data_IF_785224242847
#
_entry.id   IF_785224242847
#
_cell.length_a   1.000
_cell.length_b   1.000
_cell.length_c   1.000
_cell.angle_alpha   90.00
_cell.angle_beta   90.00
_cell.angle_gamma   90.00
#
_symmetry.space_group_name_H-M   'P 1'
#
loop_
_entity.id
_entity.type
_entity.pdbx_description
1 polymer ?
#
# COMPACT_ATOMS: atom_id res chain seq x y z
N UNK A 1 -74.38 -34.23 -53.62
CA UNK A 1 -73.10 -33.92 -54.11
C UNK A 1 -72.56 -32.80 -52.96
N UNK A 2 -71.75 -33.28 -52.12
CA UNK A 2 -71.08 -32.78 -51.32
C UNK A 2 -69.18 -32.66 -51.55
N UNK A 3 -69.33 -31.64 -51.55
CA UNK A 3 -67.46 -31.35 -51.55
C UNK A 3 -66.97 -31.10 -50.45
N UNK A 4 -65.18 -31.53 -50.05
CA UNK A 4 -64.62 -31.64 -49.04
C UNK A 4 -63.81 -30.50 -48.45
N UNK A 5 -63.60 -29.86 -47.65
CA UNK A 5 -62.96 -28.59 -47.33
C UNK A 5 -61.58 -29.06 -47.41
N UNK A 6 -61.10 -28.73 -47.65
CA UNK A 6 -59.13 -28.81 -47.78
C UNK A 6 -58.41 -28.06 -46.34
N UNK A 7 -58.29 -28.40 -45.44
CA UNK A 7 -57.75 -27.80 -44.36
C UNK A 7 -56.15 -27.61 -44.28
N UNK A 8 -55.83 -26.39 -44.48
CA UNK A 8 -53.46 -26.28 -44.70
C UNK A 8 -53.22 -25.48 -43.54
N UNK A 9 -52.42 -26.55 -43.15
CA UNK A 9 -51.94 -26.69 -41.98
C UNK A 9 -50.42 -25.88 -42.32
N UNK A 10 -49.85 -24.54 -42.06
CA UNK A 10 -49.26 -23.88 -42.35
C UNK A 10 -48.26 -24.48 -41.18
N UNK A 11 -47.02 -24.76 -41.31
CA UNK A 11 -45.60 -25.23 -40.11
C UNK A 11 -45.42 -23.76 -39.71
N UNK A 12 -45.59 -23.83 -38.75
CA UNK A 12 -45.11 -22.46 -37.74
C UNK A 12 -43.51 -22.86 -37.58
N UNK A 13 -42.73 -22.24 -38.16
CA UNK A 13 -40.82 -22.47 -37.96
C UNK A 13 -40.84 -21.73 -36.85
N UNK A 14 -40.27 -22.33 -35.54
CA UNK A 14 -40.03 -22.42 -34.42
C UNK A 14 -38.49 -21.57 -34.83
N UNK A 15 -38.50 -20.36 -34.53
CA UNK A 15 -36.79 -19.77 -34.88
C UNK A 15 -36.69 -19.79 -33.36
N UNK A 16 -35.40 -21.20 -33.24
CA UNK A 16 -34.60 -21.09 -32.29
C UNK A 16 -33.33 -19.75 -32.10
N UNK A 17 -33.60 -18.28 -31.42
CA UNK A 17 -32.45 -17.88 -31.60
C UNK A 17 -31.68 -18.34 -30.75
N UNK A 18 -30.34 -18.66 -30.88
CA UNK A 18 -28.89 -19.40 -30.42
C UNK A 18 -28.31 -17.82 -29.79
N UNK A 19 -28.61 -17.33 -28.41
CA UNK A 19 -28.02 -16.43 -28.11
C UNK A 19 -26.45 -17.04 -28.18
N UNK A 20 -25.59 -16.10 -28.74
CA UNK A 20 -23.87 -16.62 -28.48
C UNK A 20 -23.86 -15.90 -27.23
N UNK A 21 -23.58 -17.18 -26.34
CA UNK A 21 -22.53 -16.48 -24.85
C UNK A 21 -21.42 -16.16 -25.92
N UNK A 22 -21.20 -14.83 -25.45
CA UNK A 22 -20.01 -14.80 -25.86
C UNK A 22 -18.78 -15.40 -24.86
N UNK A 23 -17.59 -15.56 -24.87
CA UNK A 23 -16.73 -16.46 -24.17
C UNK A 23 -16.43 -15.61 -22.87
N UNK A 24 -16.69 -16.23 -21.93
CA UNK A 24 -16.16 -15.41 -20.47
C UNK A 24 -14.77 -14.99 -20.58
N UNK A 25 -14.33 -14.12 -20.86
CA UNK A 25 -12.54 -13.38 -20.97
C UNK A 25 -12.36 -14.12 -19.63
N UNK A 26 -11.17 -15.28 -20.00
CA UNK A 26 -10.32 -15.57 -18.37
C UNK A 26 -9.72 -14.33 -17.54
N UNK A 27 -10.16 -14.17 -16.61
CA UNK A 27 -9.61 -12.73 -15.79
C UNK A 27 -8.08 -13.10 -15.80
N UNK A 28 -7.04 -12.52 -15.94
CA UNK A 28 -5.49 -12.42 -15.70
C UNK A 28 -5.72 -12.62 -14.27
N UNK A 29 -4.85 -13.85 -13.77
CA UNK A 29 -3.94 -13.90 -12.38
C UNK A 29 -3.28 -12.61 -12.06
N UNK A 30 -3.19 -11.97 -11.16
CA UNK A 30 -1.94 -11.13 -10.46
C UNK A 30 -2.30 -11.25 -8.61
N UNK A 31 -1.26 -11.51 -8.41
CA UNK A 31 -0.92 -11.43 -6.98
C UNK A 31 -0.41 -10.27 -6.34
N UNK A 32 -0.85 -9.67 -5.31
CA UNK A 32 -0.30 -8.23 -4.70
C UNK A 32 -0.13 -8.98 -3.00
N UNK A 33 1.34 -8.27 -2.83
CA UNK A 33 1.54 -8.90 -1.30
C UNK A 33 1.56 -7.31 -0.86
N UNK A 34 1.18 -7.03 0.61
CA UNK A 34 1.05 -6.08 1.45
C UNK A 34 2.42 -6.10 2.48
N UNK A 35 2.97 -5.08 3.30
CA UNK A 35 4.14 -5.03 3.40
C UNK A 35 3.76 -5.46 5.00
N UNK A 36 2.80 -5.54 5.29
CA UNK A 36 2.10 -5.62 6.51
C UNK A 36 1.13 -6.06 6.71
N UNK A 37 0.46 -7.09 8.14
CA UNK A 37 -0.29 -7.42 8.47
C UNK A 37 -1.81 -6.67 8.19
N UNK A 38 -2.75 -6.85 7.71
CA UNK A 38 -4.37 -6.37 7.06
C UNK A 38 -4.58 -5.40 7.79
N UNK A 39 -5.21 -4.14 7.57
CA UNK A 39 -5.16 -3.14 7.92
C UNK A 39 -5.91 -1.88 7.51
N UNK A 40 -6.28 -0.79 7.93
CA UNK A 40 -7.30 -0.34 7.23
C UNK A 40 -6.21 1.11 5.83
N UNK A 41 -5.15 0.82 5.90
CA UNK A 41 -3.94 1.30 5.64
C UNK A 41 -3.29 0.65 4.37
N UNK A 42 -4.58 -0.41 3.78
CA UNK A 42 -4.04 -1.62 2.90
C UNK A 42 -6.24 -1.58 2.01
N UNK A 43 -7.01 -0.34 3.05
CA UNK A 43 -8.14 -0.49 2.33
C UNK A 43 -8.85 -0.57 1.19
N UNK A 44 -7.77 0.96 0.29
CA UNK A 44 -8.42 0.51 -0.63
C UNK A 44 -8.03 -0.46 -1.96
N UNK A 45 -7.14 -1.29 -1.68
CA UNK A 45 -6.67 -2.55 -2.03
C UNK A 45 -7.80 -3.51 -1.90
N UNK A 46 -8.02 -3.89 -0.42
CA UNK A 46 -9.38 -5.23 -0.12
C UNK A 46 -10.23 -4.31 -0.70
N UNK A 47 -10.62 -2.71 -0.89
CA UNK A 47 -12.67 -2.22 -1.31
C UNK A 47 -12.32 -2.69 -2.81
N UNK A 48 -11.35 -2.64 -3.62
CA UNK A 48 -11.31 -2.80 -5.10
C UNK A 48 -11.79 -4.47 -4.97
N UNK A 49 -10.76 -5.12 -4.23
CA UNK A 49 -11.23 -6.59 -3.97
C UNK A 49 -12.46 -6.96 -3.97
N UNK A 50 -13.07 -6.68 -2.78
CA UNK A 50 -14.58 -7.16 -1.87
C UNK A 50 -15.56 -6.67 -3.09
N UNK A 51 -15.57 -5.30 -4.23
CA UNK A 51 -16.74 -4.64 -4.48
C UNK A 51 -16.26 -5.36 -5.99
N UNK A 52 -15.51 -6.09 -6.00
CA UNK A 52 -14.92 -6.68 -8.01
C UNK A 52 -14.94 -5.78 -8.55
N UNK A 53 -13.90 -4.59 -8.36
CA UNK A 53 -13.43 -3.60 -9.13
C UNK A 53 -12.21 -4.36 -9.99
N UNK A 54 -11.67 -5.06 -9.61
CA UNK A 54 -10.31 -5.66 -10.40
C UNK A 54 -10.87 -6.44 -11.23
N UNK A 55 -12.33 -7.47 -11.19
CA UNK A 55 -12.76 -8.03 -12.37
C UNK A 55 -13.63 -7.31 -12.97
N UNK A 56 -13.61 -6.10 -13.03
CA UNK A 56 -14.10 -5.18 -13.85
C UNK A 56 -13.11 -5.21 -15.05
N UNK A 57 -11.86 -4.89 -14.38
CA UNK A 57 -10.86 -4.19 -15.40
C UNK A 57 -9.69 -5.72 -15.83
N UNK A 58 -10.93 -6.68 -15.47
CA UNK A 58 -9.86 -8.22 -16.36
C UNK A 58 -9.22 -9.05 -15.17
N UNK A 59 -9.21 -8.55 -14.37
CA UNK A 59 -7.51 -9.11 -13.28
C UNK A 59 -8.66 -10.42 -12.13
N UNK A 60 -7.97 -11.50 -11.79
CA UNK A 60 -8.05 -12.24 -10.45
C UNK A 60 -7.21 -11.73 -10.16
N UNK A 61 -7.60 -10.72 -8.93
CA UNK A 61 -6.55 -10.51 -7.68
C UNK A 61 -6.71 -11.55 -6.53
N UNK A 62 -5.34 -12.06 -6.03
CA UNK A 62 -5.20 -12.26 -4.62
C UNK A 62 -4.30 -11.51 -3.91
N UNK A 63 -4.71 -11.56 -2.81
CA UNK A 63 -3.84 -10.35 -1.55
C UNK A 63 -3.85 -10.91 -1.31
N UNK A 64 -1.98 -10.96 -0.91
CA UNK A 64 -1.48 -12.12 0.16
C UNK A 64 -0.77 -10.73 1.37
N UNK A 65 -1.05 -11.16 2.41
CA UNK A 65 -0.49 -10.27 3.50
C UNK A 65 0.54 -10.79 4.16
N UNK A 66 1.79 -9.32 4.17
CA UNK A 66 3.09 -9.44 4.89
C UNK A 66 2.89 -9.46 6.21
N UNK A 67 4.05 -9.02 7.39
CA UNK A 67 4.12 -8.94 8.21
C UNK A 67 5.45 -8.73 8.85
N UNK A 68 5.86 -8.06 9.95
CA UNK A 68 6.41 -7.30 10.36
C UNK A 68 8.55 -7.70 10.39
N UNK A 69 8.54 -9.13 10.07
CA UNK A 69 9.41 -10.02 9.87
C UNK A 69 9.61 -10.84 8.66
N UNK A 70 8.31 -10.28 7.50
CA UNK A 70 8.37 -10.80 6.17
C UNK A 70 8.90 -9.75 5.02
N UNK A 71 9.92 -10.51 4.55
CA UNK A 71 10.77 -10.61 3.44
C UNK A 71 9.83 -10.18 1.96
N UNK A 72 9.08 -9.84 2.04
CA UNK A 72 8.06 -9.75 0.58
C UNK A 72 8.96 -9.23 -0.59
N UNK A 73 9.51 -8.54 -0.43
CA UNK A 73 10.71 -7.82 -1.60
C UNK A 73 11.55 -9.23 -2.37
N UNK A 74 12.19 -10.20 -1.33
CA UNK A 74 12.32 -11.31 -1.45
C UNK A 74 11.23 -12.48 -2.19
N UNK A 75 9.98 -12.62 -1.58
CA UNK A 75 9.41 -13.16 -2.01
C UNK A 75 8.25 -12.83 -3.42
N UNK A 76 8.56 -11.77 -3.96
CA UNK A 76 8.67 -11.01 -5.55
C UNK A 76 9.69 -11.37 -5.84
N UNK A 77 10.91 -11.54 -5.86
CA UNK A 77 12.09 -11.55 -6.55
C UNK A 77 11.83 -12.93 -6.65
N UNK A 78 11.22 -13.53 -5.83
CA UNK A 78 11.26 -15.22 -6.51
C UNK A 78 10.02 -15.69 -7.29
N UNK A 79 8.54 -14.37 -7.73
CA UNK A 79 7.86 -15.01 -8.37
C UNK A 79 6.43 -14.85 -7.38
N UNK A 80 6.77 -15.24 -6.27
CA UNK A 80 5.65 -15.05 -5.08
C UNK A 80 4.37 -14.27 -5.42
N UNK A 81 4.87 -13.04 -5.63
CA UNK A 81 4.04 -11.83 -6.18
C UNK A 81 3.76 -10.95 -7.22
N UNK A 82 3.13 -10.81 -8.29
CA UNK A 82 3.37 -9.74 -9.44
C UNK A 82 3.95 -8.27 -9.03
N UNK A 83 3.12 -7.96 -7.86
CA UNK A 83 3.47 -6.29 -7.56
C UNK A 83 4.09 -6.54 -5.92
N UNK A 84 4.36 -6.11 -4.67
CA UNK A 84 4.17 -5.36 -3.54
C UNK A 84 3.88 -3.92 -3.01
N UNK A 85 3.31 -3.89 -1.76
CA UNK A 85 3.10 -2.66 -1.14
C UNK A 85 4.75 -2.83 -0.94
N UNK A 86 5.74 -1.35 -1.15
CA UNK A 86 6.35 -0.65 -0.82
C UNK A 86 5.94 0.30 0.35
N UNK A 87 6.58 0.24 1.64
CA UNK A 87 6.43 1.06 2.77
C UNK A 87 6.55 2.17 2.21
N UNK A 88 7.58 2.86 1.70
CA UNK A 88 7.63 4.56 0.77
C UNK A 88 8.70 4.30 -0.81
N UNK A 89 8.64 5.07 -1.06
CA UNK A 89 9.30 5.19 -2.75
C UNK A 89 10.88 5.20 -1.84
N UNK A 90 11.54 6.10 -1.14
CA UNK A 90 13.05 5.68 -0.58
C UNK A 90 12.99 4.48 -0.01
N UNK A 91 12.56 3.80 0.50
CA UNK A 91 12.58 1.99 1.09
C UNK A 91 13.12 1.40 -0.49
N UNK A 92 12.28 1.95 -1.49
CA UNK A 92 12.18 0.82 -2.73
C UNK A 92 13.36 1.15 -3.37
N UNK A 93 14.00 3.00 -3.80
CA UNK A 93 15.31 3.25 -4.15
C UNK A 93 16.84 2.00 -3.37
N UNK A 94 16.38 2.35 -1.97
CA UNK A 94 17.38 1.33 -1.49
C UNK A 94 17.22 -0.32 -1.54
N UNK A 95 16.16 -0.58 -1.63
CA UNK A 95 16.14 -1.71 -2.04
C UNK A 95 16.69 -2.20 -3.71
N UNK A 96 16.55 -1.49 -4.23
CA UNK A 96 17.23 -1.45 -5.90
C UNK A 96 18.76 -1.54 -5.68
N UNK A 97 19.67 -0.08 -4.60
CA UNK A 97 20.51 -0.52 -4.53
C UNK A 97 21.41 -1.75 -4.13
N UNK A 98 20.51 -2.40 -3.30
CA UNK A 98 20.83 -3.33 -3.09
C UNK A 98 20.82 -5.05 -4.05
N UNK A 99 20.59 -3.98 -5.36
CA UNK A 99 20.41 -5.24 -6.61
C UNK A 99 19.34 -5.92 -6.36
N UNK A 100 18.00 -5.57 -6.31
CA UNK A 100 16.34 -5.91 -6.63
C UNK A 100 16.14 -4.85 -7.37
N UNK A 101 15.57 -5.30 -9.08
CA UNK A 101 15.65 -4.34 -9.96
C UNK A 101 13.83 -4.04 -9.77
N UNK A 102 13.39 -2.95 -8.51
CA UNK A 102 12.24 -2.96 -8.25
C UNK A 102 12.22 -1.64 -9.00
N UNK A 103 10.73 -1.54 -9.35
CA UNK A 103 10.03 -0.07 -9.71
C UNK A 103 9.09 0.45 -8.91
N UNK A 104 8.73 1.50 -9.11
CA UNK A 104 7.58 2.29 -8.28
C UNK A 104 6.65 2.22 -9.39
N UNK A 105 5.26 2.21 -9.40
CA UNK A 105 4.60 2.30 -10.18
C UNK A 105 3.17 3.29 -10.02
N UNK A 106 3.27 3.56 -8.44
CA UNK A 106 1.92 3.95 -8.26
C UNK A 106 2.51 4.28 -6.59
N UNK A 107 1.85 5.19 -5.93
CA UNK A 107 1.78 6.18 -4.36
C UNK A 107 0.53 6.61 -3.99
N UNK A 108 -0.06 5.18 -3.23
CA UNK A 108 -1.53 5.79 -2.33
C UNK A 108 -1.25 7.46 -1.38
N UNK A 109 -0.15 6.78 -0.76
CA UNK A 109 -0.01 8.02 0.15
C UNK A 109 0.53 9.00 -0.14
N UNK A 110 0.28 10.30 -0.39
CA UNK A 110 1.28 11.34 -0.74
C UNK A 110 1.77 11.95 1.10
N UNK A 111 1.57 11.78 2.22
CA UNK A 111 2.00 11.87 2.95
C UNK A 111 2.51 10.65 3.86
N UNK A 112 3.91 10.44 4.06
CA UNK A 112 4.46 9.02 4.83
C UNK A 112 3.40 9.03 6.33
N UNK A 113 2.70 8.18 7.03
CA UNK A 113 2.11 8.48 8.14
C UNK A 113 3.25 7.19 9.15
N UNK A 114 4.58 7.48 8.76
CA UNK A 114 5.25 6.85 9.68
C UNK A 114 5.64 7.07 10.61
N UNK A 115 6.24 7.02 12.03
CA UNK A 115 6.45 7.42 13.48
C UNK A 115 7.25 6.35 14.17
N UNK A 116 7.82 7.32 15.03
CA UNK A 116 8.31 6.58 16.27
C UNK A 116 7.15 7.05 17.26
N UNK A 117 6.66 6.72 18.20
CA UNK A 117 6.28 6.26 19.43
C UNK A 117 6.74 6.16 20.91
N UNK A 118 6.87 6.95 21.74
CA UNK A 118 7.62 7.06 22.72
C UNK A 118 6.82 7.42 24.37
N UNK A 119 7.33 7.21 25.03
CA UNK A 119 6.38 7.62 26.08
C UNK A 119 6.66 8.91 26.45
N UNK A 120 6.07 9.72 27.16
CA UNK A 120 5.98 11.26 27.46
C UNK A 120 6.70 12.06 27.69
N UNK A 121 7.55 11.34 28.52
CA UNK A 121 8.74 12.20 28.47
C UNK A 121 9.68 12.32 27.48
N UNK A 122 9.97 12.12 26.45
CA UNK A 122 10.27 12.20 24.86
C UNK A 122 9.64 13.36 24.49
N UNK A 123 10.21 14.50 23.85
CA UNK A 123 10.12 15.65 22.73
C UNK A 123 10.38 15.54 21.54
N UNK A 124 11.06 15.07 20.97
CA UNK A 124 12.10 14.86 20.20
C UNK A 124 12.75 13.66 20.12
N UNK A 125 13.49 13.57 18.42
CA UNK A 125 14.05 12.61 18.67
C UNK A 125 15.44 12.36 19.20
N UNK A 126 15.83 13.35 19.47
CA UNK A 126 17.03 13.56 20.14
C UNK A 126 16.84 12.93 21.49
N UNK A 127 15.82 13.07 21.82
CA UNK A 127 15.75 12.26 23.86
C UNK A 127 15.98 10.31 23.29
N UNK A 128 15.69 9.97 22.33
CA UNK A 128 15.56 8.57 21.97
C UNK A 128 16.77 8.10 22.16
N UNK A 129 18.15 8.93 22.41
CA UNK A 129 19.53 8.17 22.61
C UNK A 129 19.39 7.60 24.02
N UNK A 130 19.97 6.00 23.78
CA UNK A 130 19.67 5.28 24.68
C UNK A 130 18.36 4.84 25.50
N UNK A 131 17.46 4.65 24.32
CA UNK A 131 16.50 4.14 24.63
C UNK A 131 16.82 2.92 23.59
N UNK A 132 15.27 1.83 24.22
CA UNK A 132 14.89 0.64 23.25
C UNK A 132 14.02 0.88 22.30
N UNK A 133 14.44 0.89 20.95
CA UNK A 133 13.34 0.93 19.76
C UNK A 133 13.13 -0.39 19.28
N UNK A 134 11.71 -0.30 19.20
CA UNK A 134 11.46 -1.49 18.64
C UNK A 134 10.94 -1.11 16.77
N UNK A 135 11.83 -1.94 15.95
CA UNK A 135 11.20 -1.75 14.67
C UNK A 135 11.17 -3.47 13.67
N UNK A 136 10.37 -2.94 12.38
CA UNK A 136 10.01 -4.07 11.80
C UNK A 136 11.29 -4.22 11.03
N UNK A 137 11.69 -5.22 10.45
CA UNK A 137 12.91 -5.26 9.28
C UNK A 137 12.88 -4.47 8.31
N UNK A 138 11.76 -4.08 7.60
CA UNK A 138 11.63 -3.19 6.72
C UNK A 138 12.43 -1.42 7.32
N UNK A 139 12.36 -1.41 8.51
CA UNK A 139 13.05 -0.33 8.66
C UNK A 139 14.10 -0.16 8.32
N UNK A 140 15.12 -0.83 8.23
CA UNK A 140 16.56 -1.08 7.68
C UNK A 140 16.92 -0.73 6.41
N UNK A 141 15.82 -0.93 5.43
CA UNK A 141 16.01 0.24 4.06
C UNK A 141 14.97 0.71 3.61
N UNK A 142 15.04 1.77 4.82
CA UNK A 142 14.14 2.52 5.06
C UNK A 142 14.19 4.33 5.82
N UNK A 143 13.39 4.26 6.85
CA UNK A 143 13.86 5.37 7.74
C UNK A 143 15.12 5.12 8.56
N UNK A 144 15.19 3.80 8.93
CA UNK A 144 16.08 3.56 10.48
C UNK A 144 18.11 4.46 9.86
N UNK A 145 18.07 3.89 8.79
CA UNK A 145 19.32 4.75 8.00
C UNK A 145 19.06 6.09 7.98
N UNK A 146 18.45 6.72 7.79
CA UNK A 146 17.95 8.45 8.17
C UNK A 146 17.86 8.65 9.54
N UNK A 147 17.07 7.89 10.52
CA UNK A 147 17.11 8.43 11.86
C UNK A 147 18.67 8.15 12.41
N UNK A 148 19.51 6.89 12.04
CA UNK A 148 20.59 7.22 12.29
C UNK A 148 21.49 8.40 12.17
N UNK A 149 21.51 8.94 10.90
CA UNK A 149 22.25 9.54 10.47
C UNK A 149 22.08 11.07 10.96
N UNK A 150 20.70 11.69 11.07
CA UNK A 150 20.30 12.76 11.57
C UNK A 150 20.33 13.22 12.79
N UNK A 151 19.88 11.70 13.61
CA UNK A 151 19.77 11.82 15.13
C UNK A 151 20.72 11.31 16.01
N UNK A 152 21.59 10.73 15.17
CA UNK A 152 22.35 9.91 16.32
C UNK A 152 22.08 8.43 16.91
N UNK A 153 21.35 7.99 16.43
CA UNK A 153 20.51 6.53 17.24
C UNK A 153 21.78 5.30 16.30
N UNK A 154 21.13 4.91 17.41
CA UNK A 154 21.98 3.14 16.93
C UNK A 154 21.58 1.89 16.99
N UNK A 155 22.19 1.07 15.66
CA UNK A 155 21.86 -0.57 15.70
C UNK A 155 21.76 -1.02 17.01
N UNK A 156 22.14 -0.61 18.29
CA UNK A 156 22.27 -1.12 19.35
C UNK A 156 21.03 -1.12 20.11
N UNK A 157 20.22 0.12 19.83
CA UNK A 157 19.00 0.59 20.32
C UNK A 157 18.01 -0.63 19.77
N UNK A 158 17.89 -1.23 18.97
CA UNK A 158 17.23 -1.83 18.21
C UNK A 158 16.63 -2.80 18.85
N UNK A 159 15.37 -3.42 18.61
CA UNK A 159 14.51 -4.55 18.22
C UNK A 159 13.56 -5.17 17.74
N UNK A 160 13.29 -6.15 17.47
CA UNK A 160 12.38 -6.73 16.59
C UNK A 160 10.88 -6.24 16.95
N UNK A 161 10.22 -5.36 16.41
CA UNK A 161 9.00 -5.05 16.76
C UNK A 161 7.93 -6.01 15.85
N UNK A 162 6.88 -6.80 16.63
CA UNK A 162 6.03 -7.93 16.14
C UNK A 162 4.58 -7.31 16.16
N UNK A 163 4.14 -6.16 16.10
CA UNK A 163 2.93 -6.01 16.18
C UNK A 163 2.25 -5.98 17.63
N UNK A 164 2.93 -5.91 18.45
CA UNK A 164 2.67 -6.11 19.65
C UNK A 164 2.68 -4.86 20.53
N UNK A 165 2.22 -4.22 20.96
CA UNK A 165 2.36 -3.21 21.96
C UNK A 165 2.53 -3.25 23.41
N UNK A 166 2.96 -4.28 23.94
CA UNK A 166 2.99 -4.70 25.19
C UNK A 166 3.97 -4.10 26.02
N UNK A 167 5.73 -4.86 24.78
CA UNK A 167 6.61 -4.33 25.58
C UNK A 167 7.11 -2.30 25.81
N UNK A 168 6.11 -2.18 24.95
CA UNK A 168 6.42 -0.39 24.89
C UNK A 168 5.54 -0.21 26.17
N UNK A 169 4.10 -0.73 26.59
CA UNK A 169 3.67 -0.53 27.33
C UNK A 169 3.86 -0.51 29.00
N UNK A 170 4.98 -2.14 28.92
CA UNK A 170 5.49 -2.51 30.23
C UNK A 170 6.97 -1.59 31.03
N UNK A 171 7.75 -1.21 29.81
CA UNK A 171 8.61 -0.40 29.79
C UNK A 171 8.93 1.53 29.26
N UNK A 172 9.21 1.85 30.19
CA UNK A 172 9.12 3.58 29.79
C UNK A 172 10.37 3.60 29.19
N UNK A 173 11.32 2.82 28.95
CA UNK A 173 12.88 3.22 28.40
C UNK A 173 12.49 2.96 27.18
N UNK A 174 11.08 2.46 26.32
CA UNK A 174 10.84 1.65 25.01
C UNK A 174 10.28 2.59 24.51
N UNK A 175 10.59 2.93 23.30
CA UNK A 175 10.24 3.62 22.00
C UNK A 175 9.67 2.40 20.76
N UNK A 176 8.58 2.77 20.41
CA UNK A 176 8.83 2.12 18.93
C UNK A 176 7.79 2.28 17.54
N UNK A 177 8.05 1.97 16.56
CA UNK A 177 7.47 2.36 15.22
C UNK A 177 5.85 2.25 15.26
N UNK A 178 5.64 2.42 14.61
CA UNK A 178 3.88 3.04 13.84
C UNK A 178 3.74 3.76 13.05
N UNK A 179 2.47 4.08 13.09
CA UNK A 179 1.75 4.47 11.80
C UNK A 179 0.77 4.96 12.59
N UNK A 180 1.07 6.36 12.10
CA UNK A 180 0.05 7.40 12.91
C UNK A 180 -1.53 7.30 12.81
N UNK A 181 -2.12 6.50 12.01
CA UNK A 181 -3.19 5.74 11.77
C UNK A 181 -3.55 4.36 12.75
N UNK A 182 -2.06 4.13 13.23
CA UNK A 182 -2.54 2.23 14.01
C UNK A 182 -2.49 2.53 15.46
N UNK A 183 -0.73 2.33 15.56
CA UNK A 183 -0.65 2.17 16.85
C UNK A 183 -0.69 3.14 17.98
N UNK A 184 -1.12 4.33 17.90
CA UNK A 184 -1.44 5.83 19.00
C UNK A 184 -2.55 5.24 19.63
N UNK A 185 -3.47 4.68 18.43
CA UNK A 185 -5.18 4.25 18.90
C UNK A 185 -4.59 3.22 20.11
N UNK A 186 -3.87 2.20 20.26
CA UNK A 186 -3.66 0.90 21.03
C UNK A 186 -3.43 1.29 22.43
N UNK A 187 -2.43 1.87 21.84
CA UNK A 187 -1.53 2.82 23.02
C UNK A 187 -2.13 3.91 23.94
N UNK A 188 -3.13 4.23 23.29
CA UNK A 188 -4.03 5.25 24.32
C UNK A 188 -5.03 4.42 24.74
N UNK A 189 -5.24 3.30 24.01
CA UNK A 189 -6.74 2.59 24.88
C UNK A 189 -5.93 1.49 25.94
N UNK A 190 -4.73 1.67 26.10
CA UNK A 190 -4.12 0.64 26.92
C UNK A 190 -3.45 1.80 28.33
N UNK A 191 -4.21 3.11 28.23
CA UNK A 191 -4.14 3.81 28.99
C UNK A 191 -2.70 4.63 29.15
N UNK A 192 -1.52 4.22 28.24
CA UNK A 192 -0.42 4.49 28.25
C UNK A 192 -0.74 6.60 27.35
N UNK A 193 0.36 7.25 28.09
CA UNK A 193 0.33 8.75 27.60
C UNK A 193 2.02 8.80 26.56
N UNK A 194 1.78 8.81 25.72
CA UNK A 194 2.78 8.97 24.47
C UNK A 194 3.15 10.23 23.68
N UNK A 195 4.17 10.42 23.22
CA UNK A 195 4.62 10.76 22.58
C UNK A 195 4.64 10.49 20.99
N UNK A 196 4.45 11.28 20.00
CA UNK A 196 4.23 10.96 18.31
C UNK A 196 5.13 11.18 17.12
N UNK A 197 6.10 10.65 17.07
CA UNK A 197 7.09 11.53 16.13
C UNK A 197 7.25 11.34 14.70
N UNK A 198 6.11 12.17 13.88
CA UNK A 198 6.19 11.98 12.42
C UNK A 198 7.21 12.22 11.75
N UNK A 199 7.95 11.03 10.68
CA UNK A 199 9.12 11.36 9.80
C UNK A 199 8.93 12.43 9.24
N UNK A 200 7.74 12.69 8.54
CA UNK A 200 7.17 13.67 7.39
C UNK A 200 7.69 14.98 8.24
N UNK A 201 6.83 15.46 8.73
CA UNK A 201 6.88 16.78 9.94
C UNK A 201 8.42 17.01 10.16
N UNK A 202 9.45 16.12 10.24
CA UNK A 202 11.32 16.18 10.64
C UNK A 202 11.68 16.21 9.29
N UNK A 203 11.31 16.07 7.85
CA UNK A 203 11.96 16.30 6.81
C UNK A 203 12.19 15.38 6.17
N UNK A 204 11.41 13.85 6.44
CA UNK A 204 11.82 12.84 5.51
C UNK A 204 10.23 12.93 4.44
N UNK A 205 11.37 13.16 3.05
CA UNK A 205 10.08 13.67 2.44
C UNK A 205 9.28 12.34 1.25
N UNK A 206 9.01 11.27 1.69
CA UNK A 206 8.84 10.35 1.22
C UNK A 206 7.22 10.19 0.83
N UNK A 207 7.07 9.30 -0.53
CA UNK A 207 5.76 8.87 -0.40
C UNK A 207 5.53 7.29 0.28
N UNK A 208 4.13 7.13 0.79
CA UNK A 208 4.30 6.05 0.93
C UNK A 208 3.06 5.25 0.37
N UNK A 209 2.80 4.02 1.16
CA UNK A 209 1.84 2.88 0.48
C UNK A 209 1.99 2.89 -1.15
N UNK A 210 3.31 2.42 -1.66
CA UNK A 210 3.68 2.49 -2.70
C UNK A 210 3.29 0.91 -3.59
N UNK A 211 2.70 0.73 -5.26
CA UNK A 211 2.84 -0.35 -5.94
C UNK A 211 4.10 -0.59 -6.43
N UNK A 212 4.70 -1.64 -6.10
CA UNK A 212 6.09 -1.50 -6.35
C UNK A 212 6.59 -3.12 -7.13
N UNK A 213 6.71 -2.83 -8.49
CA UNK A 213 7.02 -4.22 -9.33
C UNK A 213 8.73 -4.47 -10.03
N UNK A 214 8.36 -5.94 -9.95
CA UNK A 214 10.06 -5.86 -10.91
C UNK A 214 9.77 -5.23 -11.85
N UNK A 215 11.35 -4.69 -12.72
CA UNK A 215 10.82 -4.18 -14.33
C UNK A 215 10.73 -5.51 -15.19
N UNK A 216 10.96 -7.15 -14.70
CA UNK A 216 10.43 -7.70 -15.69
C UNK A 216 8.76 -7.70 -15.78
N UNK A 217 8.23 -7.49 -14.76
CA UNK A 217 6.57 -7.53 -14.47
C UNK A 217 6.27 -6.10 -15.06
N UNK A 218 6.59 -4.63 -15.16
CA UNK A 218 6.40 -3.83 -15.69
C UNK A 218 6.50 -3.99 -17.32
N UNK A 219 7.59 -4.67 -17.34
CA UNK A 219 7.36 -5.16 -19.13
C UNK A 219 6.82 -5.75 -19.44
N UNK A 220 6.61 -7.53 -19.23
CA UNK A 220 6.02 -8.08 -20.00
C UNK A 220 4.55 -8.25 -18.88
N UNK A 221 3.98 -7.51 -18.54
CA UNK A 221 2.24 -7.52 -17.75
C UNK A 221 1.98 -6.14 -17.54
N UNK A 222 2.56 -5.20 -18.38
CA UNK A 222 2.07 -3.67 -18.44
C UNK A 222 0.81 -3.47 -18.37
N UNK A 223 -0.03 -3.95 -18.84
CA UNK A 223 -1.69 -4.40 -19.48
C UNK A 223 -2.03 -4.66 -17.98
N UNK A 224 -1.27 -5.35 -17.04
CA UNK A 224 -2.25 -5.73 -15.91
C UNK A 224 -1.95 -5.03 -15.14
N UNK A 225 -0.69 -4.13 -14.66
CA UNK A 225 0.12 -3.50 -13.95
C UNK A 225 -0.63 -2.41 -14.14
N UNK A 226 -1.17 -1.87 -15.15
CA UNK A 226 -2.16 -0.63 -15.36
C UNK A 226 -3.16 -0.81 -14.96
N UNK A 227 -4.27 -1.64 -15.01
CA UNK A 227 -5.31 -1.96 -14.24
C UNK A 227 -5.50 -2.26 -13.10
N UNK A 228 -4.46 -3.23 -12.84
CA UNK A 228 -3.93 -3.28 -11.42
C UNK A 228 -3.93 -1.33 -10.42
N UNK A 229 -3.41 -1.03 -10.79
CA UNK A 229 -3.74 0.33 -10.48
C UNK A 229 -4.73 1.45 -10.67
N UNK A 230 -5.38 1.46 -11.99
CA UNK A 230 -6.12 2.25 -12.12
C UNK A 230 -7.32 1.47 -10.96
N UNK A 231 -7.30 0.03 -11.19
CA UNK A 231 -8.68 -0.53 -10.28
C UNK A 231 -8.59 -0.34 -8.52
N UNK A 232 -7.29 0.21 -8.04
CA UNK A 232 -6.88 0.01 -6.62
C UNK A 232 -7.15 1.88 -6.07
N UNK A 233 -7.01 2.55 -7.30
CA UNK A 233 -7.21 4.12 -6.91
C UNK A 233 -9.04 4.12 -7.01
N UNK A 234 -9.42 3.34 -7.88
CA UNK A 234 -11.07 3.62 -7.49
C UNK A 234 -11.32 2.60 -6.22
N UNK A 235 -10.64 1.52 -5.91
CA UNK A 235 -10.68 1.25 -4.28
C UNK A 235 -10.62 2.17 -3.69
N UNK A 236 -9.16 2.59 -3.59
CA UNK A 236 -9.22 3.79 -2.52
C UNK A 236 -10.26 5.30 -2.61
N UNK A 237 -10.54 5.59 -3.53
CA UNK A 237 -11.83 6.62 -3.40
C UNK A 237 -13.00 5.96 -2.75
N UNK A 238 -13.39 4.74 -3.44
CA UNK A 238 -14.18 3.87 -2.94
C UNK A 238 -14.18 3.51 -1.31
N UNK A 239 -13.25 3.39 -0.77
CA UNK A 239 -12.59 3.35 0.63
C UNK A 239 -13.38 4.23 1.43
N UNK A 240 -12.65 5.24 1.01
CA UNK A 240 -12.76 6.58 1.95
C UNK A 240 -14.25 7.03 1.64
N UNK A 241 -15.08 6.24 1.23
CA UNK A 241 -17.02 7.16 0.99
C UNK A 241 -17.07 5.75 2.15
N UNK A 242 -17.13 4.93 1.76
CA UNK A 242 -17.46 3.39 2.65
C UNK A 242 -16.82 2.31 2.48
N UNK A 243 -16.11 2.26 4.07
CA UNK A 243 -15.21 1.01 4.23
C UNK A 243 -15.56 -0.13 4.46
N UNK A 244 -16.88 -0.33 4.82
CA UNK A 244 -17.23 -1.65 5.11
C UNK A 244 -16.85 -2.90 4.56
N UNK A 245 -16.96 -2.67 3.17
CA UNK A 245 -16.74 -3.83 2.18
C UNK A 245 -15.35 -4.31 2.75
N UNK A 246 -14.52 -3.30 3.01
CA UNK A 246 -12.70 -3.36 2.91
C UNK A 246 -13.14 -4.17 4.26
N UNK A 247 -12.98 -3.71 5.14
CA UNK A 247 -13.05 -3.81 6.48
C UNK A 247 -13.50 -4.92 6.97
N UNK A 248 -14.79 -5.61 6.54
CA UNK A 248 -14.98 -7.38 6.33
C UNK A 248 -13.77 -7.92 6.59
N UNK A 249 -13.16 -7.78 5.06
CA UNK A 249 -12.33 -8.53 3.97
C UNK A 249 -10.92 -8.58 5.71
N UNK A 250 -10.33 -7.36 5.39
CA UNK A 250 -9.62 -7.32 6.05
C UNK A 250 -9.73 -7.50 7.75
N UNK A 251 -10.51 -7.40 8.62
CA UNK A 251 -10.70 -8.60 9.75
C UNK A 251 -11.16 -10.40 9.51
N UNK A 252 -11.17 -10.67 8.38
CA UNK A 252 -10.95 -12.09 8.05
C UNK A 252 -9.77 -12.71 7.89
N UNK A 253 -8.55 -11.44 7.39
CA UNK A 253 -7.73 -11.76 7.17
C UNK A 253 -6.79 -11.35 8.29
N UNK A 254 -6.90 -10.46 9.17
CA UNK A 254 -6.49 -10.14 10.69
C UNK A 254 -7.43 -9.87 11.57
N UNK A 255 -7.58 -11.30 12.48
CA UNK A 255 -9.02 -11.13 13.42
C UNK A 255 -8.33 -10.18 14.53
N UNK A 256 -7.50 -9.47 14.81
CA UNK A 256 -6.66 -8.66 15.70
C UNK A 256 -7.53 -7.21 15.30
N UNK A 257 -7.57 -6.90 14.24
CA UNK A 257 -8.72 -5.70 13.92
C UNK A 257 -9.90 -5.24 14.49
N UNK A 258 -10.05 -4.70 15.46
CA UNK A 258 -11.38 -4.39 15.74
C UNK A 258 -12.23 -3.31 14.94
N UNK A 259 -13.31 -3.02 14.93
CA UNK A 259 -14.58 -1.88 13.93
C UNK A 259 -13.82 -0.72 14.68
N UNK A 260 -13.92 -0.14 15.74
CA UNK A 260 -13.13 0.87 16.80
C UNK A 260 -11.38 1.32 16.03
N UNK A 261 -10.72 0.02 15.98
CA UNK A 261 -9.19 0.19 15.65
C UNK A 261 -9.38 1.16 14.25
N UNK A 262 -10.15 0.00 12.89
CA UNK A 262 -10.39 0.54 11.77
C UNK A 262 -11.12 2.09 11.49
N UNK A 263 -12.16 2.34 12.05
CA UNK A 263 -12.98 3.57 12.31
C UNK A 263 -11.95 4.85 12.47
N UNK A 264 -11.31 5.16 13.46
CA UNK A 264 -10.02 5.41 13.80
C UNK A 264 -9.17 5.74 12.66
N UNK A 265 -8.84 4.57 12.64
CA UNK A 265 -7.73 4.53 11.11
C UNK A 265 -8.19 5.26 10.03
N UNK A 266 -9.50 5.31 9.39
CA UNK A 266 -9.97 5.59 8.70
C UNK A 266 -10.04 6.96 8.73
N UNK A 267 -10.79 7.47 10.02
CA UNK A 267 -10.94 8.70 10.42
C UNK A 267 -9.39 9.45 10.11
N UNK A 268 -8.06 9.07 10.81
CA UNK A 268 -6.95 9.53 10.40
C UNK A 268 -6.29 10.14 9.00
N UNK A 269 -6.80 8.56 8.19
CA UNK A 269 -6.30 8.88 6.83
C UNK A 269 -7.14 10.14 6.19
N UNK A 270 -8.22 10.13 6.37
CA UNK A 270 -9.05 11.42 5.84
C UNK A 270 -8.65 12.65 6.47
N UNK A 271 -8.35 12.82 8.15
CA UNK A 271 -7.70 14.34 8.23
C UNK A 271 -6.95 14.39 8.04
N UNK A 272 -5.84 13.29 7.54
CA UNK A 272 -4.30 14.29 7.35
C UNK A 272 -4.48 14.08 5.58
N UNK A 273 -5.77 13.91 5.04
CA UNK A 273 -5.18 13.52 3.42
C UNK A 273 -4.64 12.89 2.96
N UNK A 274 -4.14 11.93 3.53
CA UNK A 274 -2.79 10.83 2.95
C UNK A 274 -3.08 10.68 1.74
N UNK A 275 -4.59 10.10 1.29
CA UNK A 275 -5.05 9.38 0.04
C UNK A 275 -4.73 10.85 -1.04
N UNK A 276 -6.01 11.43 -0.94
CA UNK A 276 -6.43 12.35 -1.41
C UNK A 276 -5.79 14.20 -1.12
N UNK A 277 -4.95 14.15 -0.73
CA UNK A 277 -4.06 15.79 -0.64
C UNK A 277 -2.65 15.59 -1.79
N UNK A 278 -2.11 16.28 -1.24
CA UNK A 278 -0.99 16.82 -2.27
C UNK A 278 -1.43 16.96 -3.34
N UNK A 279 -0.28 16.22 -4.51
CA UNK A 279 -0.61 16.08 -5.94
C UNK A 279 -1.58 15.41 -6.31
N UNK A 280 -2.26 14.52 -5.41
CA UNK A 280 -3.68 13.68 -5.47
C UNK A 280 -4.43 14.23 -5.64
N UNK A 281 -4.47 15.41 -5.28
CA UNK A 281 -6.05 16.29 -5.25
C UNK A 281 -6.44 16.85 -6.68
N UNK A 282 -4.86 16.85 -7.18
CA UNK A 282 -5.26 17.35 -9.20
C UNK A 282 -5.20 16.28 -9.87
N UNK A 283 -4.24 15.75 -9.90
CA UNK A 283 -3.93 14.62 -10.57
C UNK A 283 -4.37 13.21 -10.23
N UNK A 284 -4.87 13.11 -8.92
CA UNK A 284 -5.93 11.59 -8.66
C UNK A 284 -4.87 10.73 -8.16
N UNK A 285 -6.08 9.94 -7.57
CA UNK A 285 -5.21 8.70 -6.52
C UNK A 285 -4.07 8.14 -7.04
N UNK A 286 -3.24 7.34 -6.26
CA UNK A 286 -1.90 7.11 -6.98
C UNK A 286 -0.73 7.71 -7.66
N UNK A 287 -0.87 9.03 -7.79
CA UNK A 287 0.23 9.66 -8.44
C UNK A 287 1.56 9.89 -7.92
N UNK A 288 2.52 9.68 -8.87
CA UNK A 288 3.77 10.11 -8.80
C UNK A 288 4.23 11.44 -9.64
N UNK A 289 4.88 11.95 -8.79
CA UNK A 289 5.23 13.33 -10.00
C UNK A 289 7.08 13.12 -10.18
N UNK A 290 7.82 13.32 -11.15
CA UNK A 290 8.63 13.26 -11.84
C UNK A 290 9.52 13.83 -10.63
N UNK A 291 9.33 15.39 -10.57
CA UNK A 291 9.66 16.35 -9.21
C UNK A 291 9.51 15.89 -7.78
N UNK A 292 8.76 15.00 -7.14
CA UNK A 292 8.99 14.42 -5.86
C UNK A 292 9.78 12.90 -5.89
N UNK A 293 9.83 12.27 -7.14
CA UNK A 293 10.58 11.19 -7.20
C UNK A 293 11.99 11.86 -6.83
N UNK A 294 12.25 12.62 -7.50
CA UNK A 294 13.39 13.11 -7.61
C UNK A 294 13.86 14.14 -6.63
N UNK A 295 13.19 14.22 -5.67
CA UNK A 295 13.31 14.84 -4.14
C UNK A 295 13.69 14.08 -3.02
N UNK A 296 12.72 13.16 -3.05
CA UNK A 296 12.83 11.51 -2.26
C UNK A 296 14.47 11.10 -2.95
N UNK A 297 14.52 11.28 -4.25
CA UNK A 297 16.65 10.59 -4.66
C UNK A 297 17.48 11.24 -4.17
N UNK A 298 17.34 12.77 -4.74
CA UNK A 298 18.43 13.74 -4.22
C UNK A 298 18.67 13.63 -2.55
N UNK A 299 17.52 13.42 -1.45
CA UNK A 299 17.23 13.52 -0.34
C UNK A 299 18.22 12.40 0.27
N UNK A 300 18.16 11.34 -0.25
CA UNK A 300 19.07 10.27 -0.52
C UNK A 300 20.66 9.81 -0.19
N UNK A 301 20.71 11.21 -1.31
CA UNK A 301 21.75 10.90 -2.31
C UNK A 301 22.57 11.92 -1.17
N UNK A 302 22.31 13.14 -0.93
CA UNK A 302 22.58 13.91 0.03
C UNK A 302 22.69 13.88 1.50
N UNK A 303 21.79 12.61 2.02
CA UNK A 303 22.41 12.12 3.20
C UNK A 303 23.31 11.24 3.15
N UNK A 304 23.66 10.78 2.16
CA UNK A 304 24.53 9.48 1.76
C UNK A 304 24.19 8.39 1.83
N UNK A 305 22.40 7.99 1.84
CA UNK A 305 21.72 7.23 2.14
C UNK A 305 21.44 6.55 1.34
N UNK A 306 21.97 6.83 -0.28
CA UNK A 306 21.81 6.46 -1.69
C UNK A 306 23.57 6.30 -2.25
N UNK A 307 23.80 5.22 -2.95
CA UNK A 307 24.93 5.71 -4.02
C UNK A 307 24.23 5.64 -5.77
N UNK A 308 24.29 7.14 -5.89
CA UNK A 308 24.44 7.32 -7.34
C UNK A 308 25.01 6.48 -8.41
N UNK A 309 25.77 5.66 -7.93
CA UNK A 309 27.05 5.15 -8.92
C UNK A 309 25.96 3.43 -9.24
N UNK A 310 25.36 3.11 -8.83
CA UNK A 310 24.65 2.21 -8.32
C UNK A 310 23.02 2.25 -9.12
N UNK A 311 22.37 3.54 -8.46
CA UNK A 311 20.74 3.99 -8.55
C UNK A 311 20.86 5.07 -9.68
N UNK A 312 20.32 4.57 -10.71
CA UNK A 312 19.78 5.71 -11.82
C UNK A 312 18.81 5.99 -11.31
N UNK A 313 18.08 7.16 -11.07
CA UNK A 313 16.71 7.70 -10.65
C UNK A 313 15.92 7.21 -11.80
N UNK A 314 15.87 7.38 -13.48
CA UNK A 314 15.04 6.59 -14.03
C UNK A 314 14.53 5.20 -13.74
N UNK A 315 15.43 4.45 -13.32
CA UNK A 315 15.09 2.86 -12.98
C UNK A 315 14.61 2.80 -12.14
N UNK A 316 13.95 3.89 -11.14
CA UNK A 316 13.46 3.55 -9.55
C UNK A 316 11.93 4.01 -9.59
N UNK A 317 11.22 4.86 -10.51
CA UNK A 317 9.63 4.65 -10.96
C UNK A 317 9.66 5.19 -12.17
N UNK A 318 8.04 5.06 -12.62
CA UNK A 318 7.52 5.54 -13.89
C UNK A 318 6.15 5.92 -13.04
N UNK A 319 6.09 6.91 -14.17
CA UNK A 319 4.40 7.62 -13.63
C UNK A 319 3.63 7.28 -14.86
N UNK A 320 4.14 6.49 -16.12
CA UNK A 320 2.70 5.89 -17.07
C UNK A 320 1.66 5.38 -16.66
N UNK A 321 1.56 4.25 -15.48
CA UNK A 321 0.37 3.35 -15.19
C UNK A 321 -0.21 4.69 -14.28
N UNK A 322 -0.42 5.82 -13.96
CA UNK A 322 -0.93 6.82 -12.95
C UNK A 322 -1.11 8.21 -13.88
N UNK A 323 -0.36 8.42 -14.56
CA UNK A 323 -1.03 10.02 -15.26
C UNK A 323 -2.24 9.52 -16.37
N UNK A 324 -2.79 8.75 -16.85
CA UNK A 324 -4.01 8.51 -17.38
C UNK A 324 -4.41 7.87 -16.31
N UNK A 325 -4.97 7.19 -15.16
CA UNK A 325 -5.62 6.85 -14.45
C UNK A 325 -6.85 7.93 -14.19
N UNK A 326 -6.24 8.56 -13.37
CA UNK A 326 -7.15 10.35 -13.07
C UNK A 326 -8.21 9.98 -12.30
N UNK A 327 -8.25 9.18 -11.60
CA UNK A 327 -9.58 8.95 -10.42
C UNK A 327 -9.44 10.09 -9.39
N UNK A 328 -10.11 11.24 -9.48
CA UNK A 328 -10.00 12.29 -8.34
C UNK A 328 -10.82 11.90 -7.49
N UNK A 329 -10.07 12.34 -6.43
CA UNK A 329 -10.66 12.19 -4.95
C UNK A 329 -12.78 12.63 -4.86
#
# INVERSE_FOLDING_TARGET
>A
MRLPLALRLAPLAAALGLAAAAPAQAQDKFTYMTNWYAQAEHGGFYQALAQGIYKKYGLDVAIKMGGPQVNITQMMAAGQADCIMGSSDIQMMQVREGGVPVVNVAAFFQKDPQVLIAHDDVKKFEDLKGKTILIGAQANRGYWPWLKARFGLTDEQTRPYTFNIQPFVADKNTAQQGYLTSEPYAIQKAGVKSTVLMFSDHGFPAYATTVSCMEKTVKERSKQVAAFVKASAEGWKSYLADPAPANALIKKDNPNMTDDQLAYSVAKLKEMGMVTGGDAAKLGIGVMTDARSKASYDFLVTAKLLDPAKVELAKTYTTEFVKDAKVLP
#
